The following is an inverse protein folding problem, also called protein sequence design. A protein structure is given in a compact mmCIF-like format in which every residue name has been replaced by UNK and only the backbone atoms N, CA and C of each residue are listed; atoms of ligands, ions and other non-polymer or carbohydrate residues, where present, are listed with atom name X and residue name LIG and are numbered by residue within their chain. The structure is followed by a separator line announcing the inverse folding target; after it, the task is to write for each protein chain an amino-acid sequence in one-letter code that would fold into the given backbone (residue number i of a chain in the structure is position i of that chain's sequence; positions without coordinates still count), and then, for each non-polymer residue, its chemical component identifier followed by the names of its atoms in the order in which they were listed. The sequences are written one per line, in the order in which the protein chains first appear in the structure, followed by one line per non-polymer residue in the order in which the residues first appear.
data_IF_581931411419
#
_entry.id   IF_581931411419
#
_cell.length_a   1.000
_cell.length_b   1.000
_cell.length_c   1.000
_cell.angle_alpha   90.00
_cell.angle_beta   90.00
_cell.angle_gamma   90.00
#
_symmetry.space_group_name_H-M   'P 1'
#
loop_
_entity.id
_entity.type
_entity.pdbx_description
1 polymer ?
#
# COMPACT_ATOMS: atom_id res chain seq x y z
N UNK A 1 24.56 5.83 -8.50
CA UNK A 1 23.63 6.84 -8.34
C UNK A 1 22.34 5.79 -9.39
N UNK A 2 20.63 6.23 -8.80
CA UNK A 2 19.72 5.79 -9.95
C UNK A 2 18.98 7.50 -10.66
N UNK A 3 18.93 7.08 -11.45
CA UNK A 3 18.23 8.12 -12.42
C UNK A 3 16.82 7.99 -12.19
N UNK A 4 15.65 8.86 -11.39
CA UNK A 4 14.43 8.93 -11.82
C UNK A 4 13.77 10.01 -12.12
N UNK A 5 12.76 10.11 -12.60
CA UNK A 5 11.34 11.51 -12.26
C UNK A 5 11.29 11.74 -11.68
N UNK A 6 11.28 12.99 -11.39
CA UNK A 6 11.18 13.80 -9.88
C UNK A 6 9.76 13.28 -9.36
N UNK A 7 8.54 13.28 -9.79
CA UNK A 7 7.54 12.51 -9.71
C UNK A 7 7.40 11.75 -9.08
N UNK A 8 8.14 10.71 -8.88
CA UNK A 8 8.76 9.16 -8.16
C UNK A 8 9.47 9.79 -6.80
N UNK A 9 9.71 10.91 -6.30
CA UNK A 9 10.48 11.38 -5.42
C UNK A 9 9.52 12.11 -4.63
N UNK A 10 9.18 11.39 -3.36
CA UNK A 10 8.51 12.28 -2.06
C UNK A 10 9.43 12.02 -1.00
N UNK A 11 8.68 13.64 -0.04
CA UNK A 11 9.24 13.37 1.68
C UNK A 11 8.83 11.94 2.18
N UNK A 12 10.09 11.38 2.63
CA UNK A 12 10.04 10.20 3.65
C UNK A 12 9.01 10.91 5.15
N UNK A 13 8.28 10.45 5.45
CA UNK A 13 7.42 10.64 6.97
C UNK A 13 8.83 10.64 8.37
N UNK A 14 8.87 11.87 9.01
CA UNK A 14 9.93 12.27 10.07
C UNK A 14 9.91 10.90 10.86
N UNK A 15 8.91 9.91 11.11
CA UNK A 15 8.81 9.25 12.20
C UNK A 15 9.23 7.66 11.40
N UNK A 16 9.66 7.81 10.30
CA UNK A 16 10.07 6.47 9.94
C UNK A 16 11.57 6.25 9.60
N UNK A 17 12.23 5.19 9.93
CA UNK A 17 13.47 4.97 9.49
C UNK A 17 13.46 4.98 7.61
N UNK A 18 14.84 5.21 7.31
CA UNK A 18 14.73 4.85 5.76
C UNK A 18 14.55 3.49 5.08
N UNK A 19 14.66 2.16 6.41
CA UNK A 19 14.57 1.10 5.74
C UNK A 19 13.05 0.89 5.91
N UNK A 20 12.35 1.43 6.67
CA UNK A 20 11.39 1.49 6.95
C UNK A 20 10.23 2.06 5.45
N UNK A 21 10.40 3.07 5.40
CA UNK A 21 10.50 4.39 4.68
C UNK A 21 10.44 3.57 2.69
N UNK A 22 11.44 2.75 2.54
CA UNK A 22 11.83 2.12 1.36
C UNK A 22 11.03 1.05 1.24
N UNK A 23 10.53 0.51 1.90
CA UNK A 23 9.72 -1.20 2.10
C UNK A 23 8.02 -0.78 1.34
N UNK A 24 7.90 0.73 1.78
CA UNK A 24 6.40 1.06 1.74
C UNK A 24 5.98 1.49 -0.02
N UNK A 25 6.87 2.46 -0.90
CA UNK A 25 6.30 2.67 -1.79
C UNK A 25 6.03 1.55 -2.97
N UNK A 26 6.99 0.31 -3.27
CA UNK A 26 6.44 -0.59 -4.18
C UNK A 26 5.16 -1.53 -3.58
N UNK A 27 5.21 -2.00 -2.46
CA UNK A 27 4.04 -2.58 -1.80
C UNK A 27 2.95 -2.12 -1.78
N UNK A 28 3.01 -1.30 -1.31
CA UNK A 28 1.64 0.08 -0.54
C UNK A 28 1.19 0.33 -2.06
N UNK A 29 1.74 0.91 -3.06
CA UNK A 29 1.24 1.58 -4.20
C UNK A 29 0.64 -0.23 -5.04
N UNK A 30 1.20 -0.95 -5.17
CA UNK A 30 0.15 -2.26 -5.42
C UNK A 30 -0.81 -2.79 -5.08
N UNK A 31 -1.09 -2.49 -3.82
CA UNK A 31 -1.84 -2.40 -3.07
C UNK A 31 -3.41 -1.84 -3.07
N UNK A 32 -2.77 -0.65 -3.07
CA UNK A 32 -3.63 0.70 -3.06
C UNK A 32 -4.48 0.80 -4.62
N UNK A 33 -3.69 0.65 -5.74
CA UNK A 33 -4.11 0.24 -6.88
C UNK A 33 -5.25 -0.76 -7.14
N UNK A 34 -4.64 -2.15 -6.74
CA UNK A 34 -5.59 -2.94 -6.23
C UNK A 34 -7.20 -2.96 -5.71
N UNK A 35 -6.88 -2.92 -4.34
CA UNK A 35 -8.00 -1.90 -3.37
C UNK A 35 -8.99 -0.98 -4.33
N UNK A 36 -8.26 0.02 -4.51
CA UNK A 36 -8.81 1.17 -4.77
C UNK A 36 -9.19 2.04 -5.94
N UNK A 37 -8.54 1.58 -6.94
CA UNK A 37 -8.13 2.18 -7.92
C UNK A 37 -8.62 1.43 -9.01
N UNK A 38 -8.34 0.07 -9.24
CA UNK A 38 -8.92 -1.13 -10.01
C UNK A 38 -10.34 -1.75 -9.42
N UNK A 39 -10.28 -2.13 -8.15
CA UNK A 39 -10.83 -3.18 -7.30
C UNK A 39 -12.22 -2.03 -6.69
N UNK A 40 -12.32 -0.70 -6.53
CA UNK A 40 -13.52 0.62 -6.44
C UNK A 40 -13.66 -0.12 -5.21
N UNK A 41 -13.09 -0.42 -4.08
CA UNK A 41 -13.47 -0.97 -2.70
C UNK A 41 -14.09 -0.01 -2.34
N UNK A 42 -15.41 -0.28 -1.59
CA UNK A 42 -16.37 0.73 -1.05
C UNK A 42 -16.25 0.10 0.58
N UNK A 43 -16.41 1.29 1.52
CA UNK A 43 -16.45 0.78 3.24
C UNK A 43 -18.02 -0.24 3.09
N UNK A 44 -17.56 -0.98 4.22
CA UNK A 44 -18.74 -2.02 4.21
C UNK A 44 -18.72 -3.40 3.22
N UNK A 45 -17.85 -3.39 2.44
CA UNK A 45 -17.90 -4.36 1.88
C UNK A 45 -16.52 -5.54 1.84
N UNK A 46 -16.91 -6.73 1.64
CA UNK A 46 -16.13 -8.19 1.93
C UNK A 46 -14.83 -8.24 0.79
N UNK A 47 -13.98 -8.47 1.05
CA UNK A 47 -12.86 -8.50 0.49
C UNK A 47 -11.78 -9.85 0.70
N UNK A 48 -11.53 -10.73 -0.27
CA UNK A 48 -10.58 -11.92 0.05
C UNK A 48 -9.27 -11.63 -0.80
N UNK A 49 -8.21 -11.66 0.34
CA UNK A 49 -7.00 -11.08 0.15
C UNK A 49 -6.22 -12.65 0.28
N UNK A 50 -5.66 -13.02 -0.76
CA UNK A 50 -4.77 -14.40 -0.54
C UNK A 50 -3.55 -14.04 -0.13
N UNK A 51 -2.98 -15.12 0.50
CA UNK A 51 -1.02 -14.62 0.64
C UNK A 51 -1.25 -14.04 1.78
N UNK A 52 -1.86 -14.00 2.52
CA UNK A 52 -1.70 -12.62 3.84
C UNK A 52 -0.41 -13.55 4.85
N UNK A 53 0.45 -12.09 5.00
CA UNK A 53 2.05 -12.70 5.44
C UNK A 53 2.74 -11.97 4.46
N UNK A 54 2.52 -12.02 2.93
CA UNK A 54 3.41 -11.54 1.83
C UNK A 54 3.63 -9.94 2.07
N UNK A 55 4.45 -8.97 1.69
CA UNK A 55 4.69 -7.39 2.10
C UNK A 55 3.31 -6.56 1.43
N UNK A 56 2.83 -6.82 0.59
CA UNK A 56 1.77 -6.29 -0.51
C UNK A 56 0.69 -6.80 0.43
N UNK A 57 0.31 -7.99 0.56
CA UNK A 57 -1.09 -8.71 1.24
C UNK A 57 -1.07 -7.90 2.79
N UNK A 58 0.45 -8.16 3.29
CA UNK A 58 -0.24 -7.48 4.62
C UNK A 58 -0.62 -5.86 4.68
N UNK A 59 -0.19 -4.76 3.90
CA UNK A 59 -0.31 -3.77 3.46
C UNK A 59 -1.60 -3.41 3.24
N UNK A 60 -2.15 -4.28 2.22
CA UNK A 60 -3.82 -4.39 1.52
C UNK A 60 -4.43 -4.82 2.85
N UNK A 61 -4.08 -5.76 3.92
CA UNK A 61 -4.97 -5.94 4.71
C UNK A 61 -5.28 -4.51 5.84
N UNK A 62 -3.90 -4.07 5.90
CA UNK A 62 -4.23 -2.79 6.64
C UNK A 62 -5.15 -1.96 6.11
N UNK A 63 -4.62 -1.53 4.64
CA UNK A 63 -6.00 -0.48 4.40
C UNK A 63 -6.74 -1.11 3.90
N UNK A 64 -7.50 -2.36 3.75
CA UNK A 64 -8.99 -2.19 3.81
C UNK A 64 -10.00 -2.53 5.41
N UNK A 65 -8.79 -2.78 5.80
CA UNK A 65 -9.65 -2.89 7.47
C UNK A 65 -9.89 -1.04 7.76
N UNK A 66 -8.88 -0.01 7.52
CA UNK A 66 -8.80 1.17 7.73
C UNK A 66 -9.90 2.06 6.76
N UNK A 67 -10.23 1.45 5.76
CA UNK A 67 -10.85 2.11 4.83
C UNK A 67 -12.54 1.18 5.09
N UNK A 68 -12.70 0.56 6.26
CA UNK A 68 -14.34 -0.42 6.93
C UNK A 68 -14.78 -1.29 6.28
N UNK A 69 -13.89 -2.10 5.03
CA UNK A 69 -14.35 -3.24 4.61
C UNK A 69 -14.00 -4.55 5.25
N UNK A 70 -14.53 -5.40 5.49
CA UNK A 70 -14.22 -7.30 6.00
C UNK A 70 -13.13 -8.12 5.56
#
# INVERSE_FOLDING_TARGET
YVVVPESNILKKPEYLSFEEAAAIPLAGLTGYRALFRQGNLQPGETVLITGVGGGVASLMLQMALAHGAT
#
